data_IF_637608171992
#
_entry.id   IF_637608171992
#
_cell.length_a   1.000
_cell.length_b   1.000
_cell.length_c   1.000
_cell.angle_alpha   90.00
_cell.angle_beta   90.00
_cell.angle_gamma   90.00
#
_symmetry.space_group_name_H-M   'P 1'
#
loop_
_entity.id
_entity.type
_entity.pdbx_description
1 polymer ?
#
# COMPACT_ATOMS: atom_id res chain seq x y z
N UNK A 1 25.92 15.93 -7.18
CA UNK A 1 26.76 15.15 -7.31
C UNK A 1 27.46 14.60 -5.89
N UNK A 2 27.69 15.71 -5.29
CA UNK A 2 27.84 15.34 -3.53
C UNK A 2 27.05 14.66 -2.98
N UNK A 3 26.30 15.16 -2.61
CA UNK A 3 24.86 14.94 -1.92
C UNK A 3 24.20 13.62 -1.98
N UNK A 4 24.68 12.41 -2.98
CA UNK A 4 23.82 11.62 -3.67
C UNK A 4 24.87 10.52 -2.91
N UNK A 5 26.37 10.50 -2.88
CA UNK A 5 27.36 10.00 -2.36
C UNK A 5 27.49 9.81 -0.82
N UNK A 6 27.09 11.16 -0.27
CA UNK A 6 27.21 10.73 1.10
C UNK A 6 25.59 10.18 1.47
N UNK A 7 24.72 10.22 0.68
CA UNK A 7 23.38 9.32 1.52
C UNK A 7 23.63 7.83 0.81
N UNK A 8 25.10 7.98 0.02
CA UNK A 8 25.00 6.51 -0.46
C UNK A 8 25.88 5.84 1.00
N UNK A 9 27.05 6.45 1.12
CA UNK A 9 28.45 6.29 2.11
C UNK A 9 27.53 5.97 3.72
N UNK A 10 26.36 6.92 3.81
CA UNK A 10 25.44 7.22 5.08
C UNK A 10 24.88 5.54 5.12
N UNK A 11 24.20 5.34 4.08
CA UNK A 11 23.09 3.90 3.87
C UNK A 11 24.41 2.78 3.90
N UNK A 12 25.58 2.36 3.72
CA UNK A 12 26.67 1.97 3.98
C UNK A 12 26.70 1.86 5.16
N UNK A 13 27.17 2.33 5.58
CA UNK A 13 27.57 2.94 7.15
C UNK A 13 26.15 1.58 7.91
N UNK A 14 25.20 2.53 7.19
CA UNK A 14 24.10 1.71 8.23
C UNK A 14 24.14 0.53 8.20
N UNK A 15 23.65 0.11 6.92
CA UNK A 15 23.80 -1.59 6.43
C UNK A 15 24.73 -2.67 6.95
N UNK A 16 26.34 -1.92 7.02
CA UNK A 16 27.16 -2.82 7.52
C UNK A 16 27.42 -2.36 9.04
N UNK A 17 27.07 -1.92 9.81
CA UNK A 17 27.34 -1.34 11.39
C UNK A 17 26.06 -2.37 11.63
N UNK A 18 25.18 -2.50 11.17
CA UNK A 18 23.57 -2.29 12.24
C UNK A 18 22.97 -3.83 11.69
N UNK A 19 23.12 -4.28 11.03
CA UNK A 19 22.33 -5.38 10.31
C UNK A 19 21.09 -5.99 10.95
N UNK A 20 20.61 -6.16 12.24
CA UNK A 20 19.50 -6.15 13.12
C UNK A 20 18.55 -5.06 12.35
N UNK A 21 18.84 -4.00 11.97
CA UNK A 21 18.00 -2.84 12.24
C UNK A 21 17.70 -3.03 10.31
N UNK A 22 18.53 -3.47 9.70
CA UNK A 22 18.18 -4.08 8.59
C UNK A 22 17.32 -4.81 8.41
N UNK A 23 17.39 -6.52 9.43
CA UNK A 23 16.66 -7.04 9.34
C UNK A 23 15.23 -6.79 10.09
N UNK A 24 15.01 -5.93 10.64
CA UNK A 24 13.57 -5.57 11.59
C UNK A 24 13.07 -5.11 10.79
N UNK A 25 13.90 -3.76 9.44
CA UNK A 25 13.24 -3.29 9.18
C UNK A 25 12.96 -4.22 7.21
N UNK A 26 13.65 -4.98 7.22
CA UNK A 26 12.96 -6.08 6.02
C UNK A 26 11.73 -7.35 6.61
N UNK A 27 12.10 -7.39 7.61
CA UNK A 27 10.73 -8.21 8.91
C UNK A 27 9.60 -7.72 8.65
N UNK A 28 9.13 -5.88 9.20
CA UNK A 28 8.53 -4.89 9.04
C UNK A 28 7.56 -5.00 8.04
N UNK A 29 8.92 -4.86 7.00
CA UNK A 29 8.09 -4.45 5.39
C UNK A 29 7.30 -6.13 4.79
N UNK A 30 8.15 -6.97 5.32
CA UNK A 30 7.49 -8.49 4.31
C UNK A 30 6.34 -8.49 5.42
N UNK A 31 6.16 -7.97 6.65
CA UNK A 31 4.90 -8.20 7.30
C UNK A 31 4.14 -7.59 7.06
N UNK A 32 4.18 -5.99 6.39
CA UNK A 32 3.34 -5.33 6.07
C UNK A 32 2.56 -5.55 4.97
N UNK A 33 3.47 -5.95 3.74
CA UNK A 33 2.94 -6.70 2.48
C UNK A 33 2.09 -8.00 2.88
N UNK A 34 2.70 -9.38 3.54
CA UNK A 34 1.82 -10.27 4.13
C UNK A 34 0.13 -9.35 4.80
N UNK A 35 0.14 -8.50 5.75
CA UNK A 35 -1.11 -8.26 5.74
C UNK A 35 -2.21 -7.74 5.00
N UNK A 36 -1.31 -6.86 3.90
CA UNK A 36 -2.07 -6.09 3.12
C UNK A 36 -2.52 -7.24 1.94
N UNK A 37 -2.13 -8.30 1.68
CA UNK A 37 -2.08 -9.52 0.89
C UNK A 37 -3.24 -10.23 1.01
N UNK A 38 -3.30 -10.44 2.75
CA UNK A 38 -4.40 -10.74 3.74
C UNK A 38 -5.77 -10.14 3.02
N UNK A 39 -5.67 -8.71 3.74
CA UNK A 39 -6.92 -8.16 3.75
C UNK A 39 -7.07 -8.01 1.96
N UNK A 40 -6.72 -8.01 1.06
CA UNK A 40 -7.26 -8.00 -0.08
C UNK A 40 -7.64 -9.06 -0.73
N UNK A 41 -7.00 -10.28 -0.11
CA UNK A 41 -7.37 -11.97 -0.19
C UNK A 41 -8.52 -12.02 0.18
N UNK A 42 -8.81 -11.21 1.81
CA UNK A 42 -10.50 -11.64 2.10
C UNK A 42 -11.33 -10.53 1.48
N UNK A 43 -10.80 -9.17 1.21
CA UNK A 43 -11.90 -8.57 0.26
C UNK A 43 -12.14 -9.37 -0.53
N UNK A 44 -11.74 -10.14 -1.54
CA UNK A 44 -12.45 -10.48 -2.61
C UNK A 44 -13.20 -12.03 -2.36
N UNK A 45 -12.57 -12.53 -1.73
CA UNK A 45 -13.62 -13.52 -1.00
C UNK A 45 -15.08 -13.23 -0.27
N UNK A 46 -15.12 -11.81 -0.02
CA UNK A 46 -15.68 -10.88 0.95
C UNK A 46 -16.73 -10.55 -0.49
N UNK A 47 -16.19 -10.67 -1.15
CA UNK A 47 -16.84 -9.98 -2.77
C UNK A 47 -17.53 -11.73 -3.59
N UNK A 48 -17.58 -12.68 -2.91
CA UNK A 48 -18.09 -13.65 -3.57
C UNK A 48 -16.70 -14.72 -4.91
N UNK A 49 -15.86 -13.75 -4.50
CA UNK A 49 -14.59 -14.05 -5.76
C UNK A 49 -13.72 -15.26 -5.61
N UNK A 50 -14.15 -15.77 -6.21
CA UNK A 50 -13.73 -16.99 -5.80
C UNK A 50 -11.74 -16.87 -6.60
N UNK A 51 -11.13 -16.58 -5.66
CA UNK A 51 -9.55 -16.68 -6.21
C UNK A 51 -8.36 -17.85 -5.76
N UNK A 52 -7.65 -18.07 -6.90
CA UNK A 52 -6.08 -19.03 -5.87
C UNK A 52 -5.68 -17.77 -5.65
N UNK A 53 -4.26 -17.95 -4.90
CA UNK A 53 -2.80 -17.43 -4.05
C UNK A 53 -2.55 -16.68 -6.06
N UNK A 54 -2.44 -17.31 -6.78
CA UNK A 54 -1.12 -16.69 -7.66
C UNK A 54 -1.98 -15.91 -8.60
N UNK A 55 -3.81 -16.05 -8.97
CA UNK A 55 -4.29 -15.45 -9.20
C UNK A 55 -4.33 -14.30 -8.88
N UNK A 56 -4.92 -13.84 -7.12
CA UNK A 56 -4.83 -12.54 -6.24
C UNK A 56 -3.19 -12.06 -6.41
N UNK A 57 -2.41 -12.66 -6.38
CA UNK A 57 -0.82 -12.44 -6.61
C UNK A 57 -0.51 -11.49 -7.87
N UNK A 58 -1.54 -11.63 -8.90
CA UNK A 58 -1.20 -11.50 -10.63
C UNK A 58 -2.31 -9.75 -10.35
N UNK A 59 -3.74 -9.95 -10.03
CA UNK A 59 -4.09 -8.81 -9.52
C UNK A 59 -3.67 -8.08 -8.92
N UNK A 60 -2.31 -8.13 -7.44
CA UNK A 60 -2.45 -7.16 -7.26
C UNK A 60 -1.39 -6.75 -7.40
N UNK A 61 -0.86 -7.26 -8.26
CA UNK A 61 0.58 -6.51 -8.70
C UNK A 61 0.20 -5.67 -10.06
N UNK A 62 -0.74 -6.00 -10.55
CA UNK A 62 -1.58 -4.82 -11.46
C UNK A 62 -1.96 -3.92 -10.57
N UNK A 63 -2.80 -3.89 -9.57
CA UNK A 63 -2.96 -2.79 -8.60
C UNK A 63 -2.22 -2.07 -8.35
N UNK A 64 -0.54 -2.44 -7.67
CA UNK A 64 0.39 -1.85 -7.43
C UNK A 64 1.06 -1.25 -8.55
N UNK A 65 1.24 -1.36 -9.71
CA UNK A 65 1.52 -0.67 -11.04
C UNK A 65 0.99 0.27 -11.22
N UNK A 66 -0.95 0.34 -10.82
CA UNK A 66 -1.51 0.83 -11.33
C UNK A 66 -1.43 2.27 -10.19
N UNK A 67 -1.10 2.17 -8.89
CA UNK A 67 -0.54 3.44 -8.25
C UNK A 67 0.73 4.21 -8.37
N UNK A 68 1.35 3.35 -8.98
CA UNK A 68 2.91 3.67 -9.65
C UNK A 68 2.61 4.65 -10.68
N UNK A 69 1.38 4.56 -11.66
CA UNK A 69 1.63 5.95 -12.61
C UNK A 69 1.24 6.82 -11.85
N UNK A 70 1.77 7.90 -12.80
CA UNK A 70 1.37 9.36 -12.60
C UNK A 70 0.00 10.05 -12.62
N UNK A 71 -1.13 9.59 -12.46
CA UNK A 71 -2.55 10.19 -12.60
C UNK A 71 -3.00 10.49 -11.06
N UNK A 72 -3.52 11.30 -11.14
CA UNK A 72 -4.03 12.28 -9.95
C UNK A 72 -4.88 11.48 -9.02
N UNK A 73 -4.55 10.92 -7.69
CA UNK A 73 -5.28 10.16 -7.21
C UNK A 73 -5.74 8.67 -7.76
N UNK A 74 -4.69 8.66 -8.78
CA UNK A 74 -4.90 7.04 -9.50
C UNK A 74 -6.41 7.05 -9.90
N UNK A 75 -7.19 8.14 -10.33
CA UNK A 75 -8.36 7.56 -10.77
C UNK A 75 -8.57 7.26 -11.70
N UNK A 76 -9.68 6.29 -12.58
CA UNK A 76 -9.57 5.45 -14.11
C UNK A 76 -8.36 4.28 -14.35
N UNK A 77 -6.97 4.40 -13.40
CA UNK A 77 -5.94 3.98 -13.89
C UNK A 77 -6.50 2.24 -12.85
N UNK A 78 -6.74 2.70 -11.99
CA UNK A 78 -6.68 1.82 -10.61
C UNK A 78 -8.25 0.75 -11.36
N UNK A 79 -9.02 1.48 -11.45
CA UNK A 79 -10.90 0.50 -11.97
C UNK A 79 -10.38 -0.23 -13.44
N UNK A 80 -9.40 0.68 -14.37
CA UNK A 80 -8.94 -0.13 -15.41
C UNK A 80 -8.33 -1.50 -15.30
N UNK A 81 -7.26 -1.26 -14.41
CA UNK A 81 -6.24 -1.94 -14.11
C UNK A 81 -6.68 -3.62 -13.54
N UNK A 82 -7.60 -2.97 -12.76
CA UNK A 82 -8.58 -4.33 -11.84
C UNK A 82 -9.26 -5.19 -13.32
N UNK A 83 -9.84 -4.00 -13.72
CA UNK A 83 -10.70 -5.03 -15.39
C UNK A 83 -10.01 -6.09 -15.85
N UNK A 84 -8.66 -5.05 -16.12
CA UNK A 84 -7.88 -5.94 -17.05
C UNK A 84 -7.02 -7.38 -16.42
N UNK A 85 -6.80 -7.23 -15.07
CA UNK A 85 -6.22 -8.02 -14.74
C UNK A 85 -7.34 -8.98 -14.35
N UNK A 86 -8.47 -9.00 -13.85
CA UNK A 86 -9.33 -9.85 -13.21
C UNK A 86 -9.75 -10.59 -14.73
N UNK A 87 -9.95 -10.41 -15.93
CA UNK A 87 -10.12 -10.69 -17.37
C UNK A 87 -9.00 -11.42 -17.56
N UNK A 88 -7.37 -10.94 -17.25
CA UNK A 88 -6.32 -12.05 -17.83
C UNK A 88 -6.68 -12.85 -16.81
N UNK A 89 -6.67 -13.13 -15.37
CA UNK A 89 -6.72 -14.40 -14.90
C UNK A 89 -7.88 -14.59 -15.36
N UNK A 90 -8.85 -14.34 -16.07
CA UNK A 90 -10.25 -15.40 -15.86
C UNK A 90 -10.99 -15.10 -14.82
N UNK A 91 -11.05 -14.18 -14.15
CA UNK A 91 -12.47 -13.64 -12.78
C UNK A 91 -13.23 -13.01 -13.75
N UNK A 92 -14.29 -13.41 -13.64
CA UNK A 92 -15.65 -11.91 -13.98
C UNK A 92 -14.75 -10.72 -13.64
N UNK A 93 -14.93 -9.89 -14.59
CA UNK A 93 -14.38 -8.37 -14.24
C UNK A 93 -15.65 -7.62 -14.04
N UNK A 94 -16.91 -7.82 -13.76
CA UNK A 94 -17.85 -6.92 -13.05
C UNK A 94 -17.70 -6.40 -11.95
N UNK A 95 -17.27 -7.94 -10.92
CA UNK A 95 -16.38 -7.59 -9.92
C UNK A 95 -15.59 -6.47 -9.48
N UNK A 96 -14.87 -5.80 -10.89
CA UNK A 96 -13.60 -5.16 -10.45
C UNK A 96 -14.08 -3.64 -9.84
N UNK A 97 -15.22 -3.24 -10.71
CA UNK A 97 -15.85 -1.89 -9.57
C UNK A 97 -16.07 -2.04 -8.47
N UNK A 98 -16.84 -3.10 -8.13
CA UNK A 98 -16.95 -3.35 -6.09
C UNK A 98 -15.32 -3.57 -5.99
N UNK A 99 -14.78 -4.14 -6.60
CA UNK A 99 -13.55 -3.80 -5.28
C UNK A 99 -12.41 -2.91 -5.77
N UNK A 100 -13.02 -1.95 -6.58
CA UNK A 100 -12.32 -0.89 -6.83
C UNK A 100 -12.62 -0.02 -5.73
N UNK A 101 -14.11 0.49 -5.46
CA UNK A 101 -14.73 0.90 -4.64
C UNK A 101 -14.35 0.08 -2.98
N UNK A 102 -14.22 -0.70 -3.27
CA UNK A 102 -14.21 -1.21 -1.74
C UNK A 102 -12.24 -1.04 -1.21
N UNK A 103 -11.50 -0.75 -2.28
CA UNK A 103 -10.21 -0.80 -2.06
C UNK A 103 -10.28 1.14 -1.52
N UNK A 104 -11.00 2.01 -2.32
CA UNK A 104 -10.89 3.29 -2.18
C UNK A 104 -11.61 3.70 -0.69
N UNK A 105 -12.95 3.09 -0.29
CA UNK A 105 -13.39 2.95 1.03
C UNK A 105 -12.73 2.86 2.18
N UNK A 106 -12.08 1.97 1.96
CA UNK A 106 -10.16 1.45 2.95
C UNK A 106 -9.64 2.47 3.11
N UNK A 107 -8.93 3.20 1.73
CA UNK A 107 -7.99 4.22 1.95
C UNK A 107 -8.01 5.17 2.20
N UNK A 108 -9.75 5.61 1.73
CA UNK A 108 -10.03 6.73 2.76
C UNK A 108 -10.38 6.62 4.32
N UNK A 109 -10.69 6.06 4.81
CA UNK A 109 -11.11 5.16 6.02
C UNK A 109 -9.62 5.31 7.06
N UNK A 110 -8.59 5.07 6.55
CA UNK A 110 -7.59 4.92 7.11
C UNK A 110 -6.62 5.86 6.71
N UNK A 111 -6.81 6.85 5.59
CA UNK A 111 -5.89 8.21 5.45
C UNK A 111 -6.79 9.09 6.44
N UNK A 112 -8.10 9.15 6.90
CA UNK A 112 -8.94 10.01 7.74
C UNK A 112 -8.74 9.95 9.25
N UNK A 113 -8.30 8.34 9.35
CA UNK A 113 -7.79 7.83 10.58
C UNK A 113 -6.69 8.50 11.13
N UNK A 114 -5.69 8.34 9.81
CA UNK A 114 -3.89 9.04 10.24
C UNK A 114 -4.73 10.65 9.72
N UNK A 115 -5.49 11.45 9.36
CA UNK A 115 -5.08 12.90 9.58
C UNK A 115 -5.88 13.18 10.84
N UNK A 116 -7.26 12.07 11.30
CA UNK A 116 -7.48 12.77 12.80
C UNK A 116 -6.35 12.88 14.06
N UNK A 117 -6.02 11.20 13.84
CA UNK A 117 -4.56 11.12 15.05
C UNK A 117 -3.79 12.12 14.78
N UNK A 118 -2.68 12.26 13.48
CA UNK A 118 -1.77 12.75 13.21
C UNK A 118 -2.15 14.28 13.63
N UNK A 119 -3.66 14.68 13.54
CA UNK A 119 -3.83 16.22 13.92
C UNK A 119 -3.76 16.51 15.12
N UNK A 120 -4.31 15.79 15.88
CA UNK A 120 -5.18 16.03 17.00
C UNK A 120 -3.28 15.57 17.99
N UNK A 121 -2.43 15.37 17.50
CA UNK A 121 -0.87 15.38 18.47
C UNK A 121 -0.17 16.69 17.68
N UNK A 122 -0.65 16.79 16.83
CA UNK A 122 0.03 18.76 15.84
C UNK A 122 -0.52 19.54 17.22
N UNK A 123 -2.51 18.95 17.29
CA UNK A 123 -2.71 20.40 18.40
C UNK A 123 -2.45 19.97 19.47
N UNK A 124 -1.98 19.02 20.30
CA UNK A 124 -1.25 18.64 21.83
C UNK A 124 0.18 19.33 21.87
N UNK A 125 0.70 19.27 20.05
CA UNK A 125 2.45 19.71 20.81
C UNK A 125 2.51 21.13 20.76
N UNK A 126 1.41 22.02 19.99
CA UNK A 126 1.40 23.22 20.62
C UNK A 126 0.98 23.88 21.62
N UNK A 127 -0.19 23.37 22.51
CA UNK A 127 -0.20 23.47 23.70
C UNK A 127 1.19 23.57 24.71
N UNK A 128 1.95 22.49 24.39
CA UNK A 128 3.48 22.52 25.38
C UNK A 128 4.25 23.22 25.23
N UNK A 129 4.31 24.28 23.75
CA UNK A 129 4.96 25.52 23.32
C UNK A 129 4.57 26.89 23.99
N UNK A 130 3.70 26.83 24.83
CA UNK A 130 2.87 28.33 25.45
C UNK A 130 2.79 28.46 27.02
N UNK A 131 3.40 26.92 27.83
CA UNK A 131 3.27 27.09 28.99
C UNK A 131 5.17 27.00 29.30
#
# INVERSE_FOLDING_TARGET
>A
MGKVKEVEESLGAVFLQRPQVFLTGLGISTFAWLVMGGEFFFMLRYLGVPVTLLQMAGVLTAVRIAFLLPSPAGIGTLELSLFLAMRAVGIDPTCALAASLLIRSRDMALGLTGLILGGSVFTWSSHIKEV
#
